data_IF_325771101405
#
_entry.id   IF_325771101405
#
_cell.length_a   1.000
_cell.length_b   1.000
_cell.length_c   1.000
_cell.angle_alpha   90.00
_cell.angle_beta   90.00
_cell.angle_gamma   90.00
#
_symmetry.space_group_name_H-M   'P 1'
#
loop_
_entity.id
_entity.type
_entity.pdbx_description
1 polymer ?
#
# COMPACT_ATOMS: atom_id res chain seq x y z
N UNK A 1 -23.48 -47.02 -58.59
CA UNK A 1 -22.82 -47.55 -56.86
C UNK A 1 -21.82 -46.36 -56.63
N UNK A 2 -21.83 -44.99 -55.83
CA UNK A 2 -21.22 -44.44 -55.20
C UNK A 2 -21.06 -44.55 -54.07
N UNK A 3 -19.68 -44.92 -53.87
CA UNK A 3 -18.55 -45.25 -52.48
C UNK A 3 -18.71 -43.71 -51.96
N UNK A 4 -18.72 -43.07 -50.69
CA UNK A 4 -19.17 -42.36 -49.67
C UNK A 4 -17.64 -42.80 -49.24
N UNK A 5 -16.49 -41.42 -49.42
CA UNK A 5 -15.38 -42.14 -48.48
C UNK A 5 -15.91 -41.06 -47.03
N UNK A 6 -15.45 -41.58 -46.00
CA UNK A 6 -15.36 -41.36 -44.78
C UNK A 6 -14.11 -40.96 -44.31
N UNK A 7 -13.98 -39.48 -44.04
CA UNK A 7 -12.95 -39.06 -44.04
C UNK A 7 -13.15 -39.36 -41.95
N UNK A 8 -11.79 -39.40 -41.47
CA UNK A 8 -11.70 -39.40 -40.15
C UNK A 8 -11.63 -38.55 -39.69
N UNK A 9 -12.65 -38.22 -38.56
CA UNK A 9 -12.10 -36.65 -37.45
C UNK A 9 -11.17 -36.73 -36.92
N UNK A 10 -9.98 -35.51 -36.87
CA UNK A 10 -9.29 -35.21 -35.98
C UNK A 10 -10.31 -34.82 -34.60
N UNK A 11 -9.51 -35.71 -33.61
CA UNK A 11 -10.24 -35.15 -32.06
C UNK A 11 -9.05 -33.19 -31.79
N UNK A 12 -9.78 -32.84 -31.40
CA UNK A 12 -9.16 -31.36 -30.83
C UNK A 12 -9.44 -31.85 -29.94
N UNK A 13 -8.24 -31.34 -28.98
CA UNK A 13 -7.63 -31.27 -27.42
C UNK A 13 -8.30 -30.38 -27.06
N UNK A 14 -8.95 -31.02 -25.50
CA UNK A 14 -10.37 -30.15 -24.68
C UNK A 14 -9.72 -28.97 -24.69
N UNK A 15 -10.87 -28.20 -24.45
CA UNK A 15 -11.03 -26.55 -24.30
C UNK A 15 -11.07 -26.70 -22.88
N UNK A 16 -10.01 -25.76 -22.29
CA UNK A 16 -9.65 -25.58 -20.84
C UNK A 16 -11.30 -24.98 -19.69
N UNK A 17 -11.19 -25.88 -18.60
CA UNK A 17 -12.25 -26.16 -17.94
C UNK A 17 -12.81 -24.38 -17.66
N UNK A 18 -13.88 -24.30 -17.96
CA UNK A 18 -14.90 -22.86 -17.78
C UNK A 18 -14.58 -23.06 -16.09
N UNK A 19 -13.88 -22.06 -15.56
CA UNK A 19 -14.25 -22.10 -14.07
C UNK A 19 -15.21 -20.97 -13.85
N UNK A 20 -16.50 -21.73 -13.35
CA UNK A 20 -17.46 -20.91 -13.06
C UNK A 20 -16.97 -19.95 -11.62
N UNK A 21 -17.03 -18.88 -12.26
CA UNK A 21 -16.99 -18.07 -10.29
C UNK A 21 -18.25 -18.04 -9.59
N UNK A 22 -17.77 -18.69 -8.47
CA UNK A 22 -18.67 -18.96 -7.79
C UNK A 22 -19.33 -17.39 -7.01
N UNK A 23 -19.76 -16.41 -6.88
CA UNK A 23 -20.26 -15.20 -6.31
C UNK A 23 -20.18 -15.59 -5.06
N UNK A 24 -19.24 -15.19 -3.92
CA UNK A 24 -19.49 -15.51 -3.01
C UNK A 24 -19.78 -13.88 -2.08
N UNK A 25 -20.79 -13.97 -1.83
CA UNK A 25 -21.95 -12.65 -1.09
C UNK A 25 -21.62 -12.77 0.07
N UNK A 26 -20.86 -11.29 0.40
CA UNK A 26 -20.10 -11.70 2.10
C UNK A 26 -20.81 -10.03 2.34
N UNK A 27 -21.80 -9.89 3.48
CA UNK A 27 -22.52 -9.75 4.00
C UNK A 27 -23.58 -8.57 2.89
N UNK A 28 -24.24 -9.18 1.97
CA UNK A 28 -25.09 -8.41 1.61
C UNK A 28 -25.17 -6.62 0.55
N UNK A 29 -23.18 -7.16 0.50
CA UNK A 29 -23.20 -5.99 -0.60
C UNK A 29 -22.26 -6.87 -1.87
N UNK A 30 -22.81 -6.20 -2.83
CA UNK A 30 -22.70 -6.52 -4.34
C UNK A 30 -21.08 -6.27 -4.52
N UNK A 31 -19.90 -6.33 -3.97
CA UNK A 31 -18.65 -5.37 -4.23
C UNK A 31 -18.16 -6.60 -6.13
N UNK A 32 -17.47 -5.57 -6.36
CA UNK A 32 -16.65 -5.87 -7.33
C UNK A 32 -14.99 -6.51 -6.90
N UNK A 33 -14.95 -7.47 -7.07
CA UNK A 33 -13.81 -7.92 -6.58
C UNK A 33 -12.89 -7.82 -8.33
N UNK A 34 -11.74 -7.24 -7.95
CA UNK A 34 -11.15 -6.87 -9.20
C UNK A 34 -10.37 -8.38 -9.30
N UNK A 35 -10.49 -9.22 -10.08
CA UNK A 35 -9.57 -10.22 -9.99
C UNK A 35 -8.62 -10.01 -11.71
N UNK A 36 -7.34 -9.84 -10.69
CA UNK A 36 -6.25 -9.43 -12.00
C UNK A 36 -6.02 -10.74 -12.22
N UNK A 37 -5.73 -11.12 -13.12
CA UNK A 37 -5.19 -12.52 -14.34
C UNK A 37 -4.24 -13.07 -12.71
N UNK A 38 -4.27 -14.49 -12.84
CA UNK A 38 -3.00 -14.97 -11.82
C UNK A 38 -1.88 -15.17 -12.83
N UNK A 39 -1.21 -13.98 -12.36
CA UNK A 39 0.53 -14.16 -12.42
C UNK A 39 0.65 -14.90 -11.41
N UNK A 40 1.56 -15.85 -11.81
CA UNK A 40 2.55 -16.98 -11.00
C UNK A 40 2.53 -16.12 -10.10
N UNK A 41 2.24 -16.93 -8.30
CA UNK A 41 3.24 -16.81 -7.41
C UNK A 41 3.89 -16.34 -7.10
N UNK A 42 5.08 -15.11 -7.63
CA UNK A 42 5.33 -14.79 -6.74
C UNK A 42 5.60 -14.58 -5.09
N UNK A 43 6.33 -16.10 -4.60
CA UNK A 43 6.59 -15.49 -3.31
C UNK A 43 6.89 -14.13 -2.67
N UNK A 44 6.31 -13.71 -2.07
CA UNK A 44 6.21 -11.89 -1.62
C UNK A 44 7.36 -12.25 -0.43
N UNK A 45 9.00 -12.21 -1.24
CA UNK A 45 10.38 -12.45 -0.20
C UNK A 45 10.19 -10.48 0.72
N UNK A 46 9.87 -10.64 1.68
CA UNK A 46 10.13 -9.52 2.37
C UNK A 46 11.57 -9.24 2.00
N UNK A 47 11.71 -7.59 1.52
CA UNK A 47 12.77 -6.88 1.47
C UNK A 47 13.48 -7.45 2.11
N UNK A 48 14.67 -7.25 1.88
CA UNK A 48 15.68 -8.04 2.21
C UNK A 48 16.30 -6.79 3.41
N UNK A 49 16.45 -7.32 5.17
CA UNK A 49 16.84 -6.27 6.24
C UNK A 49 17.61 -5.38 5.75
N UNK A 50 17.38 -4.14 5.71
CA UNK A 50 18.40 -3.16 5.32
C UNK A 50 19.43 -3.44 6.59
N UNK A 51 20.81 -3.87 5.96
CA UNK A 51 22.04 -4.13 7.24
C UNK A 51 22.15 -3.02 7.71
N UNK A 52 21.62 -2.44 8.30
CA UNK A 52 21.83 -1.02 9.70
C UNK A 52 22.57 -1.70 10.16
N UNK A 53 23.90 -1.51 10.85
CA UNK A 53 24.62 -1.43 11.68
C UNK A 53 24.05 -0.68 13.04
N UNK A 54 23.71 -1.44 14.36
CA UNK A 54 23.23 -0.97 15.46
C UNK A 54 23.32 0.83 15.30
N UNK A 55 21.58 0.89 15.70
CA UNK A 55 21.60 2.66 15.66
C UNK A 55 22.29 2.65 17.41
N UNK A 56 23.11 3.40 16.82
CA UNK A 56 24.08 4.19 18.34
C UNK A 56 22.96 5.53 19.00
N UNK A 57 22.72 5.51 19.80
CA UNK A 57 21.46 6.52 20.04
C UNK A 57 21.62 7.82 20.14
N UNK A 58 22.87 8.68 19.48
CA UNK A 58 23.06 9.78 19.26
C UNK A 58 23.53 9.96 17.72
N UNK A 59 22.64 10.64 17.03
CA UNK A 59 23.21 10.74 15.45
C UNK A 59 22.75 12.09 15.49
N UNK A 60 23.61 13.22 14.71
CA UNK A 60 23.61 14.39 14.89
C UNK A 60 23.05 14.73 12.77
N UNK A 61 23.10 13.30 12.30
CA UNK A 61 22.56 13.44 10.70
C UNK A 61 21.34 12.52 10.28
N UNK A 62 20.39 13.21 9.80
CA UNK A 62 19.26 12.45 9.08
C UNK A 62 19.70 10.98 8.62
N UNK A 63 18.71 10.09 8.78
CA UNK A 63 18.98 8.43 8.19
C UNK A 63 18.05 8.64 7.01
N UNK A 64 18.24 8.18 6.09
CA UNK A 64 17.37 8.04 4.82
C UNK A 64 17.13 6.30 4.88
N UNK A 65 15.64 6.01 4.56
CA UNK A 65 15.74 4.46 4.77
C UNK A 65 14.63 5.05 3.41
N UNK A 66 14.87 4.29 1.92
CA UNK A 66 14.40 4.03 0.54
C UNK A 66 12.95 3.03 0.95
N UNK A 67 12.22 3.34 0.24
CA UNK A 67 10.97 2.72 0.73
C UNK A 67 10.69 1.47 -0.50
N UNK A 68 11.13 0.71 -0.23
CA UNK A 68 10.89 -0.73 -1.23
C UNK A 68 10.24 -1.71 -0.44
N UNK A 69 9.06 -1.51 0.16
CA UNK A 69 7.82 -2.17 0.80
C UNK A 69 6.88 -2.27 -0.04
N UNK A 70 6.03 -2.80 0.29
CA UNK A 70 4.87 -3.40 -0.33
C UNK A 70 3.55 -2.32 0.15
N UNK A 71 2.64 -2.59 -1.10
CA UNK A 71 1.64 -1.85 -1.10
C UNK A 71 0.25 -2.70 -0.99
N UNK A 72 -1.02 -2.18 0.10
CA UNK A 72 -2.03 -3.27 0.24
C UNK A 72 -3.38 -2.02 -0.03
N UNK A 73 -4.50 -2.60 -0.47
CA UNK A 73 -5.57 -2.01 -0.84
C UNK A 73 -6.11 -2.47 0.44
N UNK A 74 -7.07 -2.02 1.02
CA UNK A 74 -8.39 -2.30 1.72
C UNK A 74 -9.16 -1.88 1.71
N UNK A 75 -10.84 -2.47 1.28
CA UNK A 75 -12.13 -2.34 0.78
C UNK A 75 -12.68 -2.04 2.37
N UNK A 76 -14.14 -1.11 2.60
CA UNK A 76 -14.50 -1.02 3.76
C UNK A 76 -15.37 -2.77 3.59
N UNK A 77 -15.72 -3.27 4.98
CA UNK A 77 -15.05 -3.04 6.30
C UNK A 77 -13.20 -3.20 6.09
N UNK A 78 -12.79 -2.30 6.84
CA UNK A 78 -11.30 -2.51 6.52
C UNK A 78 -10.31 -3.84 7.68
N UNK A 79 -10.59 -4.84 6.57
CA UNK A 79 -9.99 -5.95 7.06
C UNK A 79 -8.27 -6.51 6.60
N UNK A 80 -7.63 -6.10 7.15
CA UNK A 80 -6.01 -6.36 6.39
C UNK A 80 -6.38 -8.04 6.33
N UNK A 81 -5.36 -7.97 5.15
CA UNK A 81 -5.01 -8.63 3.85
C UNK A 81 -4.28 -10.31 4.60
N UNK A 82 -5.05 -11.22 4.50
CA UNK A 82 -3.94 -12.50 5.26
C UNK A 82 -2.74 -12.13 4.92
N UNK A 83 -1.91 -12.99 5.48
CA UNK A 83 0.00 -13.10 5.32
C UNK A 83 0.29 -13.14 3.61
N UNK A 84 -0.66 -14.47 3.14
CA UNK A 84 -0.39 -14.86 1.99
C UNK A 84 -0.91 -14.22 1.03
N UNK A 85 -1.78 -13.55 1.06
CA UNK A 85 -2.53 -12.45 0.17
C UNK A 85 -1.39 -11.29 -0.99
N UNK A 86 -1.98 -10.77 -1.98
CA UNK A 86 -1.01 -10.96 -2.56
C UNK A 86 -0.60 -9.20 -2.36
N UNK A 87 0.26 -9.12 -2.49
CA UNK A 87 1.45 -7.21 -2.44
C UNK A 87 1.62 -7.07 -4.27
N UNK A 88 0.60 -5.90 -3.87
CA UNK A 88 0.26 -5.60 -5.33
C UNK A 88 1.93 -4.54 -5.45
N UNK A 89 2.87 -4.46 -6.19
CA UNK A 89 3.83 -3.77 -6.72
C UNK A 89 3.79 -2.87 -7.48
N UNK A 90 4.10 -1.99 -7.82
CA UNK A 90 3.83 -0.99 -8.71
C UNK A 90 4.12 0.15 -8.81
N UNK A 91 3.83 1.67 -9.43
CA UNK A 91 4.11 2.49 -9.19
C UNK A 91 2.37 3.03 -8.83
N UNK A 92 2.39 3.81 -7.93
CA UNK A 92 1.02 3.54 -7.22
C UNK A 92 0.56 5.71 -7.44
N UNK A 93 1.43 6.18 -8.17
CA UNK A 93 1.21 7.12 -8.98
C UNK A 93 0.39 6.88 -10.19
N UNK A 94 0.18 5.79 -11.00
CA UNK A 94 -0.14 5.13 -12.63
C UNK A 94 -0.87 4.43 -12.43
N UNK A 95 -1.69 3.43 -11.25
CA UNK A 95 -2.81 2.58 -10.57
C UNK A 95 -3.91 3.51 -10.28
N UNK A 96 -4.85 3.09 -10.97
CA UNK A 96 -6.35 3.28 -10.85
C UNK A 96 -6.94 2.43 -10.24
N UNK A 97 -6.67 2.11 -8.87
CA UNK A 97 -7.73 1.59 -8.37
C UNK A 97 -8.81 2.14 -7.59
N UNK A 98 -10.60 1.74 -7.83
CA UNK A 98 -11.51 2.21 -7.45
C UNK A 98 -12.18 1.28 -6.86
N UNK A 99 -12.91 1.85 -5.77
CA UNK A 99 -14.13 1.32 -5.38
C UNK A 99 -15.55 1.00 -6.26
N UNK A 100 -16.00 0.00 -6.34
CA UNK A 100 -17.63 -0.16 -7.21
C UNK A 100 -18.49 0.25 -6.29
N UNK A 101 -18.65 -0.17 -4.94
CA UNK A 101 -19.65 -0.03 -3.86
C UNK A 101 -19.30 1.56 -3.20
N UNK A 102 -19.12 2.52 -4.00
CA UNK A 102 -19.37 3.54 -2.98
C UNK A 102 -18.35 3.86 -2.05
N UNK A 103 -17.64 2.97 -1.55
CA UNK A 103 -16.62 2.83 -0.70
C UNK A 103 -14.97 3.71 -0.97
N UNK A 104 -14.62 4.22 -0.17
CA UNK A 104 -13.15 5.02 -0.78
C UNK A 104 -12.37 3.85 -0.10
N UNK A 105 -11.82 3.67 -0.59
CA UNK A 105 -10.07 2.42 -1.05
C UNK A 105 -9.29 2.83 0.19
N UNK A 106 -8.94 2.21 1.21
CA UNK A 106 -7.56 2.77 1.76
C UNK A 106 -6.48 1.71 1.44
N UNK A 107 -5.48 3.05 0.78
CA UNK A 107 -4.41 2.02 1.10
C UNK A 107 -3.00 2.24 2.24
N UNK A 108 -2.29 1.35 2.22
CA UNK A 108 -1.19 1.05 3.20
C UNK A 108 -0.44 0.84 2.13
N UNK A 109 0.82 1.74 3.00
CA UNK A 109 2.21 1.06 2.26
C UNK A 109 3.41 0.90 3.81
N UNK A 110 3.90 -0.55 3.63
CA UNK A 110 4.48 -1.22 4.60
C UNK A 110 6.00 -1.04 4.08
N UNK A 111 6.59 -0.31 5.40
CA UNK A 111 8.37 -0.65 5.18
C UNK A 111 8.74 -1.50 6.40
N UNK A 112 9.35 -2.78 6.23
CA UNK A 112 9.80 -3.77 7.25
C UNK A 112 11.63 -3.17 7.20
N UNK A 113 11.70 -2.67 8.08
CA UNK A 113 13.19 -2.50 8.77
C UNK A 113 14.00 -3.62 9.25
N UNK A 114 13.48 -4.58 9.06
CA UNK A 114 14.45 -5.63 10.19
C UNK A 114 14.79 -5.69 11.26
N UNK A 115 15.72 -4.87 11.69
CA UNK A 115 16.13 -4.75 12.99
C UNK A 115 15.36 -3.60 13.54
N UNK A 116 15.27 -3.64 14.60
CA UNK A 116 14.46 -2.69 15.66
C UNK A 116 15.17 -1.69 15.94
N UNK A 117 14.62 -0.20 15.69
CA UNK A 117 14.92 1.20 15.76
C UNK A 117 14.43 1.92 16.86
N UNK A 118 14.91 2.40 17.87
CA UNK A 118 14.81 3.02 19.38
C UNK A 118 13.50 4.21 18.90
N UNK A 119 12.75 4.68 19.25
CA UNK A 119 11.89 5.88 18.91
C UNK A 119 12.71 6.54 19.41
N UNK A 120 13.60 7.10 20.61
CA UNK A 120 14.49 7.99 20.91
C UNK A 120 15.76 8.34 19.94
N UNK A 121 15.66 7.52 18.90
CA UNK A 121 16.75 8.06 17.63
C UNK A 121 16.76 9.65 17.13
N UNK A 122 15.05 9.70 17.63
CA UNK A 122 14.99 11.04 16.39
C UNK A 122 13.88 11.69 17.54
N UNK A 123 13.29 13.01 16.54
CA UNK A 123 12.38 13.81 16.49
C UNK A 123 11.04 14.18 16.09
N UNK A 124 11.59 13.70 14.76
CA UNK A 124 10.68 13.58 13.91
C UNK A 124 11.11 12.76 12.27
N UNK A 125 10.16 11.89 11.94
CA UNK A 125 9.67 11.32 10.76
C UNK A 125 9.16 12.08 9.64
N UNK A 126 10.09 12.28 8.78
CA UNK A 126 9.79 12.77 7.90
C UNK A 126 9.51 11.70 6.63
N UNK A 127 8.41 11.98 5.84
CA UNK A 127 7.83 10.78 4.75
C UNK A 127 7.84 11.73 3.57
N UNK A 128 8.52 11.19 2.25
CA UNK A 128 8.52 12.00 1.16
C UNK A 128 7.78 11.14 0.21
N UNK A 129 7.07 11.81 -0.80
CA UNK A 129 5.80 11.30 -1.35
C UNK A 129 5.78 11.69 -2.66
N UNK A 130 5.09 11.51 -3.03
CA UNK A 130 4.69 11.80 -4.72
C UNK A 130 3.27 11.60 -4.75
N UNK A 131 2.29 12.85 -5.46
CA UNK A 131 1.04 13.01 -5.64
C UNK A 131 1.22 12.91 -6.79
N UNK A 132 0.45 11.87 -7.27
CA UNK A 132 0.06 11.47 -8.94
C UNK A 132 -1.03 12.26 -9.46
N UNK A 133 -1.85 12.87 -7.99
CA UNK A 133 -3.33 13.05 -8.34
C UNK A 133 -3.85 14.15 -8.72
N UNK A 134 -4.87 13.74 -9.68
CA UNK A 134 -4.83 15.32 -10.56
C UNK A 134 -7.12 15.59 -10.63
N UNK A 135 -6.89 15.32 -9.49
CA UNK A 135 -8.53 15.09 -8.97
C UNK A 135 -9.00 15.91 -7.66
N UNK A 136 -9.60 16.67 -7.23
CA UNK A 136 -10.27 17.22 -6.12
C UNK A 136 -10.93 17.02 -5.39
N UNK A 137 -10.25 16.37 -4.01
CA UNK A 137 -10.47 16.21 -2.97
C UNK A 137 -9.27 15.87 -2.20
N UNK A 138 -9.47 15.99 -0.47
CA UNK A 138 -8.29 15.77 0.48
C UNK A 138 -7.71 14.38 0.42
N UNK A 139 -6.73 13.99 0.83
CA UNK A 139 -6.23 13.11 0.53
C UNK A 139 -5.33 12.80 2.16
N UNK A 140 -5.53 12.53 3.35
CA UNK A 140 -4.79 12.53 4.42
C UNK A 140 -4.20 10.91 4.31
N UNK A 141 -2.78 11.42 5.47
CA UNK A 141 -2.02 10.31 5.23
C UNK A 141 -1.57 10.46 7.38
N UNK A 142 -1.62 9.43 7.60
CA UNK A 142 -1.63 8.55 8.61
C UNK A 142 -0.32 7.48 9.04
N UNK A 143 0.43 8.15 10.18
CA UNK A 143 1.97 7.18 9.83
C UNK A 143 2.36 6.74 11.15
N UNK A 144 1.99 4.98 10.97
CA UNK A 144 2.06 4.30 12.26
C UNK A 144 3.06 3.70 12.22
N UNK A 145 4.01 3.98 13.83
CA UNK A 145 5.40 2.89 13.96
C UNK A 145 4.83 1.30 14.41
N UNK A 146 5.41 0.22 13.92
CA UNK A 146 4.72 -0.96 14.83
C UNK A 146 6.25 -1.69 15.01
N UNK A 147 5.76 -2.47 16.12
CA UNK A 147 6.85 -3.28 16.56
C UNK A 147 6.38 -4.84 16.37
N UNK A 148 6.67 -5.65 15.39
CA UNK A 148 6.22 -7.04 14.92
C UNK A 148 6.80 -8.16 15.38
N UNK A 149 8.27 -8.02 15.70
CA UNK A 149 9.02 -8.80 16.15
C UNK A 149 9.18 -8.61 18.31
N UNK A 150 9.43 -9.63 18.61
CA UNK A 150 9.21 -9.90 20.17
C UNK A 150 7.96 -10.51 20.74
N UNK A 151 7.61 -10.60 22.14
CA UNK A 151 6.23 -11.13 22.93
C UNK A 151 5.42 -10.05 22.95
N UNK A 152 5.90 -8.90 22.96
CA UNK A 152 4.72 -7.40 22.77
C UNK A 152 4.52 -6.87 21.23
N UNK A 153 3.53 -7.35 20.55
CA UNK A 153 3.45 -6.23 19.38
C UNK A 153 2.95 -4.64 19.77
N UNK A 154 4.14 -3.62 19.79
CA UNK A 154 3.28 -2.53 19.89
C UNK A 154 3.16 -1.95 18.81
N UNK A 155 1.99 -0.68 18.37
CA UNK A 155 1.95 0.21 17.23
C UNK A 155 1.92 1.66 17.73
N UNK A 156 2.64 2.78 17.43
CA UNK A 156 2.09 4.04 18.03
C UNK A 156 2.13 4.99 16.49
N UNK A 157 0.53 5.45 16.70
CA UNK A 157 0.40 6.17 15.74
C UNK A 157 1.24 7.95 15.68
N UNK A 158 2.04 8.10 14.58
CA UNK A 158 2.56 9.39 14.96
C UNK A 158 1.17 10.62 14.26
N UNK A 159 0.04 10.42 14.16
CA UNK A 159 -0.91 11.14 13.65
C UNK A 159 -1.11 11.42 12.27
N UNK A 160 -2.07 12.25 12.31
CA UNK A 160 -2.68 12.23 10.55
C UNK A 160 -2.20 13.83 10.06
N UNK A 161 -1.90 13.56 8.99
CA UNK A 161 -1.70 14.67 7.90
C UNK A 161 -2.12 14.70 6.88
N UNK A 162 -2.45 15.84 6.36
CA UNK A 162 -3.16 16.09 5.05
C UNK A 162 -1.91 16.25 3.92
N UNK A 163 -2.54 15.71 2.76
CA UNK A 163 -1.67 16.07 1.88
C UNK A 163 -1.57 17.18 1.06
N UNK A 164 -0.72 18.60 1.41
CA UNK A 164 -1.02 20.02 0.97
C UNK A 164 -1.47 19.92 -0.72
N UNK A 165 -0.85 19.04 -1.62
CA UNK A 165 -1.67 19.25 -3.31
C UNK A 165 -2.47 18.91 -3.42
N UNK A 166 -2.95 17.88 -2.33
CA UNK A 166 -4.87 17.21 -2.59
C UNK A 166 -5.76 18.26 -2.37
N UNK A 167 -4.85 19.48 -1.37
CA UNK A 167 -5.65 20.35 -1.25
C UNK A 167 -6.99 21.30 -2.34
N UNK A 168 -7.76 21.42 -2.94
CA UNK A 168 -8.41 21.98 -3.70
C UNK A 168 -8.51 23.10 -4.85
N UNK A 169 -8.04 24.48 -4.83
CA UNK A 169 -8.37 25.20 -5.47
C UNK A 169 -7.76 24.98 -6.97
N UNK A 170 -6.43 24.37 -6.86
CA UNK A 170 -5.45 24.43 -8.14
C UNK A 170 -5.64 22.87 -8.94
N UNK A 171 -5.97 22.09 -8.49
CA UNK A 171 -5.81 20.86 -9.01
C UNK A 171 -6.64 20.48 -10.88
N UNK A 172 -5.66 20.82 -11.52
CA UNK A 172 -6.35 20.42 -13.12
C UNK A 172 -5.82 19.27 -13.84
N UNK A 173 -6.80 18.72 -14.08
CA UNK A 173 -6.55 17.64 -14.82
C UNK A 173 -5.72 17.27 -15.51
N UNK A 174 -4.74 16.06 -15.36
CA UNK A 174 -3.50 15.71 -16.03
C UNK A 174 -2.41 16.58 -15.63
N UNK A 175 -2.36 16.91 -14.49
CA UNK A 175 -1.44 17.46 -13.87
C UNK A 175 0.05 16.97 -13.84
N UNK A 176 1.38 17.19 -13.91
CA UNK A 176 1.98 16.10 -13.26
C UNK A 176 2.26 15.84 -11.83
N UNK A 177 2.73 14.63 -11.72
CA UNK A 177 3.17 14.36 -10.55
C UNK A 177 3.97 15.66 -9.44
N UNK A 178 3.48 16.07 -7.68
CA UNK A 178 4.22 16.44 -7.11
C UNK A 178 4.62 15.96 -5.86
N UNK A 179 5.89 16.42 -5.99
CA UNK A 179 6.98 15.57 -4.76
C UNK A 179 6.38 16.74 -3.50
N UNK A 180 6.58 15.76 -2.55
CA UNK A 180 6.26 16.45 -1.04
C UNK A 180 6.85 15.78 0.02
N UNK A 181 7.21 16.13 1.23
CA UNK A 181 7.59 15.74 2.47
C UNK A 181 6.44 16.43 3.57
N UNK A 182 5.98 15.34 4.38
CA UNK A 182 5.70 15.06 5.34
C UNK A 182 5.86 15.19 6.64
N UNK A 183 6.34 16.14 7.67
CA UNK A 183 6.97 16.02 9.00
C UNK A 183 5.67 15.63 9.93
N UNK A 184 6.20 14.02 10.58
CA UNK A 184 5.75 13.72 11.45
C UNK A 184 6.59 13.47 13.34
N UNK A 185 5.94 14.21 14.10
CA UNK A 185 6.77 14.79 15.21
C UNK A 185 6.56 13.21 16.22
N UNK A 186 7.69 12.43 16.30
CA UNK A 186 7.72 11.09 17.25
C UNK A 186 7.00 11.87 18.43
N UNK A 187 6.08 11.28 19.58
CA UNK A 187 5.78 11.72 20.91
C UNK A 187 7.17 11.53 21.22
N UNK A 188 7.28 12.38 22.63
CA UNK A 188 8.12 12.13 24.01
C UNK A 188 7.68 10.70 24.72
N UNK A 189 6.50 10.69 24.55
CA UNK A 189 5.75 9.54 25.60
C UNK A 189 6.42 7.91 24.68
N UNK A 190 6.65 7.88 23.43
CA UNK A 190 7.33 6.49 22.64
C UNK A 190 8.79 6.72 22.38
N UNK A 191 9.20 7.14 23.89
CA UNK A 191 10.91 7.05 24.08
C UNK A 191 11.01 5.23 24.80
N UNK A 192 12.08 5.31 23.92
CA UNK A 192 12.35 3.72 24.90
C UNK A 192 12.07 2.87 24.30
N UNK A 193 10.40 2.94 23.40
CA UNK A 193 10.39 1.85 22.74
C UNK A 193 10.97 1.76 21.70
N UNK A 194 10.49 0.44 20.53
CA UNK A 194 11.18 0.46 19.49
C UNK A 194 10.31 0.34 18.44
N UNK A 195 10.52 -0.12 16.98
CA UNK A 195 9.72 0.14 16.31
C UNK A 195 10.85 -0.74 14.87
N UNK A 196 10.00 -1.51 14.18
CA UNK A 196 10.87 -2.79 12.75
C UNK A 196 10.08 -2.71 11.45
N UNK A 197 8.63 -1.61 11.96
CA UNK A 197 8.01 -1.58 10.41
C UNK A 197 7.52 -0.08 10.48
N UNK A 198 7.33 0.79 9.49
CA UNK A 198 6.50 1.77 9.16
C UNK A 198 5.15 1.08 7.95
N UNK A 199 4.01 1.88 8.98
CA UNK A 199 3.17 1.63 8.44
C UNK A 199 2.46 3.44 7.86
N UNK A 200 2.25 3.39 6.23
CA UNK A 200 2.03 4.69 5.81
C UNK A 200 0.23 4.77 5.57
N UNK A 201 -0.46 5.19 5.93
CA UNK A 201 -1.78 4.62 5.60
C UNK A 201 -2.35 5.99 4.80
N UNK A 202 -3.15 5.40 3.82
CA UNK A 202 -3.67 6.61 3.05
C UNK A 202 -4.83 6.46 2.62
N UNK A 203 -5.55 7.81 3.32
CA UNK A 203 -7.26 8.00 3.07
C UNK A 203 -7.60 9.00 2.31
N UNK A 204 -8.02 8.76 1.25
CA UNK A 204 -9.15 9.72 0.58
C UNK A 204 -10.11 10.09 1.22
N UNK A 205 -10.96 11.29 1.11
CA UNK A 205 -11.82 11.55 1.76
C UNK A 205 -13.04 10.94 1.25
N UNK A 206 -13.90 11.07 2.06
CA UNK A 206 -14.95 10.49 1.15
C UNK A 206 -15.65 10.75 -0.16
N UNK A 207 -15.68 12.00 -0.42
CA UNK A 207 -15.87 12.88 -1.54
C UNK A 207 -15.33 12.44 -2.45
N UNK A 208 -13.89 11.70 -2.65
CA UNK A 208 -13.00 11.02 -3.26
C UNK A 208 -13.61 9.38 -3.97
N UNK A 209 -14.79 9.02 -2.93
CA UNK A 209 -15.00 7.57 -2.91
C UNK A 209 -14.88 6.82 -4.64
N UNK A 210 -15.05 7.12 -5.66
CA UNK A 210 -14.45 6.78 -6.77
C UNK A 210 -13.49 6.79 -7.38
N UNK A 211 -12.60 7.90 -6.98
CA UNK A 211 -11.41 8.32 -7.52
C UNK A 211 -10.02 7.53 -6.79
N UNK A 212 -10.24 7.17 -5.79
CA UNK A 212 -8.80 6.38 -5.19
C UNK A 212 -7.91 7.17 -4.63
N UNK A 213 -6.56 7.04 -4.59
CA UNK A 213 -6.19 8.22 -4.35
C UNK A 213 -4.27 7.26 -5.06
N UNK A 214 -3.31 8.49 -5.70
CA UNK A 214 -2.09 8.15 -6.53
C UNK A 214 -1.35 8.73 -5.80
N UNK A 215 -0.82 8.22 -4.64
CA UNK A 215 0.25 8.33 -3.56
C UNK A 215 1.35 7.32 -3.92
N UNK A 216 2.75 7.46 -4.47
CA UNK A 216 3.75 6.74 -4.31
C UNK A 216 4.61 7.71 -2.74
N UNK A 217 5.18 6.27 -1.78
CA UNK A 217 6.19 6.94 -1.34
C UNK A 217 7.46 6.78 -1.65
N UNK A 218 8.39 7.26 -1.40
CA UNK A 218 9.55 7.78 -1.77
C UNK A 218 10.88 7.19 -1.20
N UNK A 219 10.79 7.65 0.32
CA UNK A 219 11.73 7.67 1.63
C UNK A 219 10.96 7.78 2.71
N UNK A 220 11.78 7.48 3.76
CA UNK A 220 11.56 7.97 5.09
C UNK A 220 12.63 8.89 4.91
N UNK A 221 12.76 9.55 6.17
CA UNK A 221 13.77 10.16 6.78
C UNK A 221 13.73 10.71 8.54
N UNK A 222 14.86 9.55 9.13
CA UNK A 222 14.79 10.12 10.74
C UNK A 222 15.12 10.89 11.10
N UNK A 223 14.68 11.67 11.43
CA UNK A 223 15.63 13.88 11.72
C UNK A 223 15.63 13.46 13.41
N UNK A 224 16.65 13.43 13.88
CA UNK A 224 17.44 14.10 15.18
C UNK A 224 16.60 14.59 16.11
#
# INVERSE_FOLDING_TARGET
MKGLLRIPQVDTPGSPPKTTAKSQTYGGYSGFILILPPKPREKTVPPAPLNQTSFSSVRTTPTIIPFDGAYWYFKAPDHRPRANARVVHGEPTKVNIHSTDLQALKMEAHQYLGNPIEMSCCRVLRLAIQNGDDRAGEISIEVLLTRTTGKESFTQSLGTLVVPSSEGKHITLGRPPVDETLNFPIPPSARGRQFDEITVAIKPSWERMLAGAHIAVQHFELVP
#
